data_IF_604602951074
#
_entry.id   IF_604602951074
#
_cell.length_a   1.000
_cell.length_b   1.000
_cell.length_c   1.000
_cell.angle_alpha   90.00
_cell.angle_beta   90.00
_cell.angle_gamma   90.00
#
_symmetry.space_group_name_H-M   'P 1'
#
loop_
_entity.id
_entity.type
_entity.pdbx_description
1 polymer ?
#
# COMPACT_ATOMS: atom_id res chain seq x y z
N UNK A 1 10.92 14.97 51.54
CA UNK A 1 11.64 16.50 51.04
C UNK A 1 10.57 16.90 50.24
N UNK A 2 9.56 17.24 50.40
CA UNK A 2 8.43 18.51 49.61
C UNK A 2 7.74 17.62 48.33
N UNK A 3 6.46 17.13 48.68
CA UNK A 3 5.06 17.50 48.20
C UNK A 3 4.83 19.13 47.77
N UNK A 4 4.06 19.31 46.43
CA UNK A 4 3.01 20.33 46.60
C UNK A 4 2.19 19.56 45.23
N UNK A 5 1.11 18.94 45.75
CA UNK A 5 -0.20 19.61 45.59
C UNK A 5 -0.61 19.68 44.23
N UNK A 6 -2.30 18.91 43.85
CA UNK A 6 -3.62 18.80 43.47
C UNK A 6 -4.32 19.56 43.46
N UNK A 7 -5.60 19.40 42.74
CA UNK A 7 -7.08 20.22 42.60
C UNK A 7 -7.35 20.93 41.65
N UNK A 8 -8.25 20.29 40.47
CA UNK A 8 -9.71 19.96 40.83
C UNK A 8 -10.61 20.28 39.94
N UNK A 9 -11.74 19.67 39.02
CA UNK A 9 -12.87 20.16 38.73
C UNK A 9 -13.35 21.50 38.36
N UNK A 10 -14.15 22.00 37.39
CA UNK A 10 -15.31 21.52 37.08
C UNK A 10 -16.19 21.71 35.70
N UNK A 11 -17.38 20.99 35.26
CA UNK A 11 -18.01 21.24 34.48
C UNK A 11 -18.66 22.68 34.71
N UNK A 12 -19.39 23.39 33.50
CA UNK A 12 -20.16 23.98 33.30
C UNK A 12 -20.94 24.58 31.44
N UNK A 13 -21.87 24.32 31.06
CA UNK A 13 -22.08 24.46 29.66
C UNK A 13 -22.61 25.94 30.17
N UNK A 14 -22.59 26.62 29.04
CA UNK A 14 -23.48 27.81 28.62
C UNK A 14 -23.94 28.21 27.50
N UNK A 15 -25.24 27.27 27.01
CA UNK A 15 -26.27 27.67 25.78
C UNK A 15 -26.33 28.94 26.21
N UNK A 16 -26.85 29.99 25.26
CA UNK A 16 -28.09 30.94 25.01
C UNK A 16 -26.93 32.45 25.36
N UNK A 17 -26.46 32.92 24.25
CA UNK A 17 -26.91 34.24 23.68
C UNK A 17 -27.37 34.09 22.71
N UNK A 18 -28.32 34.46 22.14
CA UNK A 18 -29.42 34.59 20.51
C UNK A 18 -29.27 36.60 20.64
N UNK A 19 -29.11 36.99 18.94
CA UNK A 19 -29.26 37.50 18.32
C UNK A 19 -28.63 38.91 17.80
N UNK A 20 -28.82 38.98 16.94
CA UNK A 20 -28.63 40.56 16.28
C UNK A 20 -27.08 41.12 15.91
N UNK A 21 -26.46 40.74 14.52
CA UNK A 21 -26.66 41.60 13.73
C UNK A 21 -26.40 41.05 12.19
N UNK A 22 -27.35 42.22 11.36
CA UNK A 22 -27.26 40.96 9.98
C UNK A 22 -25.16 41.66 9.43
N UNK A 23 -24.64 40.70 8.89
CA UNK A 23 -23.41 40.78 7.98
C UNK A 23 -23.49 40.23 7.09
N UNK A 24 -23.57 41.20 6.07
CA UNK A 24 -23.93 40.58 4.11
C UNK A 24 -22.58 40.08 4.48
N UNK A 25 -22.44 38.95 4.33
CA UNK A 25 -20.43 38.47 4.32
C UNK A 25 -20.26 38.54 3.07
N UNK A 26 -19.16 38.87 2.31
CA UNK A 26 -18.67 39.49 1.49
C UNK A 26 -18.11 37.98 0.92
N UNK A 27 -17.91 36.76 1.46
CA UNK A 27 -17.37 35.60 1.38
C UNK A 27 -18.35 34.17 1.46
N UNK A 28 -19.85 34.75 0.70
CA UNK A 28 -20.89 33.96 0.61
C UNK A 28 -20.46 33.00 -0.51
N UNK A 29 -19.96 31.93 -0.56
CA UNK A 29 -19.32 31.25 -1.76
C UNK A 29 -20.76 30.89 -2.32
N UNK A 30 -20.37 31.72 -3.90
CA UNK A 30 -21.03 30.99 -5.15
C UNK A 30 -21.20 29.86 -4.94
N UNK A 31 -22.04 29.69 -4.82
CA UNK A 31 -23.04 27.52 -5.23
C UNK A 31 -22.51 27.56 -6.56
N UNK A 32 -21.20 27.95 -7.14
CA UNK A 32 -20.68 27.28 -8.31
C UNK A 32 -20.36 25.75 -8.40
N UNK A 33 -21.29 24.80 -8.96
CA UNK A 33 -21.23 23.61 -9.09
C UNK A 33 -19.51 23.33 -8.61
N UNK A 34 -18.78 22.97 -7.38
CA UNK A 34 -18.06 21.85 -7.32
C UNK A 34 -18.37 20.74 -7.68
N UNK A 35 -18.21 20.39 -8.82
CA UNK A 35 -18.14 18.81 -9.42
C UNK A 35 -17.18 18.65 -8.40
N UNK A 36 -17.52 17.42 -7.58
CA UNK A 36 -16.65 16.79 -6.69
C UNK A 36 -15.91 15.69 -7.47
N UNK A 37 -14.80 16.19 -7.30
CA UNK A 37 -13.68 14.88 -8.13
C UNK A 37 -14.42 13.76 -8.24
N UNK A 38 -14.66 13.01 -9.51
CA UNK A 38 -15.53 11.70 -9.66
C UNK A 38 -14.22 10.52 -8.80
N UNK A 39 -15.15 10.48 -8.08
CA UNK A 39 -14.67 9.50 -7.41
C UNK A 39 -14.34 7.85 -8.46
N UNK A 40 -13.05 7.82 -8.58
CA UNK A 40 -13.03 6.95 -9.27
C UNK A 40 -13.01 5.43 -9.29
N UNK A 41 -14.36 5.05 -9.32
CA UNK A 41 -15.12 3.34 -8.54
C UNK A 41 -14.13 2.85 -9.54
N UNK A 42 -13.33 1.95 -8.48
CA UNK A 42 -12.19 1.06 -9.14
C UNK A 42 -13.18 -0.13 -9.28
N UNK A 43 -13.24 -0.90 -10.34
CA UNK A 43 -13.89 -2.49 -11.00
C UNK A 43 -13.21 -3.51 -9.99
N UNK A 44 -14.19 -4.16 -9.38
CA UNK A 44 -13.77 -5.41 -8.95
C UNK A 44 -12.69 -6.28 -9.30
N UNK A 45 -12.97 -6.15 -11.09
CA UNK A 45 -11.33 -7.07 -11.60
C UNK A 45 -10.25 -5.93 -11.00
N UNK A 46 -10.10 -4.85 -11.36
CA UNK A 46 -8.97 -4.07 -11.31
C UNK A 46 -8.40 -3.87 -10.09
N UNK A 47 -9.57 -3.93 -8.86
CA UNK A 47 -8.93 -4.22 -7.69
C UNK A 47 -8.42 -5.47 -7.09
N UNK A 48 -9.03 -6.53 -7.82
CA UNK A 48 -8.60 -7.77 -7.98
C UNK A 48 -6.58 -7.92 -8.18
N UNK A 49 -6.60 -7.40 -9.33
CA UNK A 49 -5.21 -7.09 -9.99
C UNK A 49 -4.25 -6.52 -9.48
N UNK A 50 -4.60 -5.36 -8.35
CA UNK A 50 -4.19 -4.60 -7.57
C UNK A 50 -3.41 -5.32 -6.67
N UNK A 51 -4.73 -5.83 -6.08
CA UNK A 51 -4.33 -7.01 -4.93
C UNK A 51 -3.76 -8.27 -5.15
N UNK A 52 -3.60 -8.37 -5.92
CA UNK A 52 -2.58 -9.51 -6.91
C UNK A 52 -0.84 -9.21 -6.77
N UNK A 53 -0.95 -7.54 -7.38
CA UNK A 53 0.79 -7.21 -6.77
C UNK A 53 0.91 -6.95 -6.40
N UNK A 54 0.01 -5.98 -5.37
CA UNK A 54 0.33 -6.30 -3.67
C UNK A 54 0.85 -7.51 -3.11
N UNK A 55 -0.09 -8.29 -3.10
CA UNK A 55 0.53 -9.65 -2.56
C UNK A 55 1.99 -10.45 -3.25
N UNK A 56 2.31 -9.96 -4.33
CA UNK A 56 3.25 -10.79 -5.06
C UNK A 56 4.81 -9.83 -4.47
N UNK A 57 4.58 -8.73 -4.27
CA UNK A 57 5.42 -7.72 -3.98
C UNK A 57 5.85 -8.46 -2.48
N UNK A 58 4.75 -8.76 -1.82
CA UNK A 58 4.67 -8.66 -0.66
C UNK A 58 5.39 -10.29 0.10
N UNK A 59 4.78 -10.99 -1.00
CA UNK A 59 5.62 -12.49 -0.91
C UNK A 59 6.98 -12.66 -1.26
N UNK A 60 7.50 -11.88 -2.09
CA UNK A 60 8.68 -11.24 -2.82
C UNK A 60 9.73 -10.68 -1.35
N UNK A 61 9.35 -9.86 -0.96
CA UNK A 61 10.07 -9.10 0.86
C UNK A 61 9.98 -10.28 1.46
N UNK A 62 9.04 -11.15 1.88
CA UNK A 62 8.92 -12.19 3.04
C UNK A 62 9.94 -13.44 2.71
N UNK A 63 10.32 -13.53 1.44
CA UNK A 63 11.19 -14.70 0.96
C UNK A 63 12.17 -14.06 0.84
N UNK A 64 13.00 -12.71 0.47
CA UNK A 64 14.12 -12.66 0.67
C UNK A 64 14.58 -12.17 2.23
N UNK A 65 13.76 -11.82 2.66
CA UNK A 65 13.82 -11.89 4.53
C UNK A 65 14.27 -13.26 5.22
N UNK A 66 13.75 -14.09 4.87
CA UNK A 66 13.66 -15.25 5.17
C UNK A 66 15.57 -15.73 4.90
N UNK A 67 15.31 -15.65 3.14
CA UNK A 67 16.95 -15.96 2.91
C UNK A 67 17.92 -14.94 3.41
N UNK A 68 17.45 -13.87 3.55
CA UNK A 68 18.62 -13.19 4.27
C UNK A 68 19.31 -13.59 6.02
N UNK A 69 18.23 -14.43 6.29
CA UNK A 69 18.58 -15.14 7.58
C UNK A 69 19.30 -15.96 7.67
N UNK A 70 19.19 -16.80 6.46
CA UNK A 70 19.15 -18.02 6.33
C UNK A 70 20.72 -18.46 5.47
N UNK A 71 21.22 -17.49 4.55
CA UNK A 71 22.51 -17.30 4.00
C UNK A 71 23.79 -17.41 5.35
N UNK A 72 25.21 -18.26 4.33
CA UNK A 72 26.30 -17.92 5.46
C UNK A 72 27.21 -17.18 4.20
N UNK A 73 26.64 -16.31 3.42
CA UNK A 73 27.43 -15.28 2.67
C UNK A 73 27.57 -13.95 3.17
N UNK A 74 27.82 -12.97 3.85
CA UNK A 74 27.42 -11.90 4.16
C UNK A 74 27.21 -10.90 2.71
N UNK A 75 28.00 -10.73 2.00
CA UNK A 75 27.17 -9.56 1.00
C UNK A 75 26.21 -9.86 0.47
N UNK A 76 25.79 -11.05 0.33
CA UNK A 76 24.35 -11.85 -0.25
C UNK A 76 23.44 -11.49 0.86
N UNK A 77 23.99 -11.41 2.48
CA UNK A 77 22.76 -11.35 3.10
C UNK A 77 22.76 -9.33 2.89
N UNK A 78 23.45 -8.94 2.85
CA UNK A 78 23.18 -7.19 2.71
C UNK A 78 22.23 -7.20 1.42
N UNK A 79 22.46 -7.76 0.33
CA UNK A 79 22.00 -7.39 -0.83
C UNK A 79 20.37 -8.21 -0.87
N UNK A 80 20.19 -9.58 0.06
CA UNK A 80 18.57 -9.48 0.34
C UNK A 80 18.13 -8.45 1.47
N UNK A 81 19.10 -8.06 2.41
CA UNK A 81 18.05 -7.03 3.16
C UNK A 81 17.71 -5.79 2.16
N UNK A 82 18.24 -5.41 1.93
CA UNK A 82 18.13 -4.33 0.80
C UNK A 82 16.72 -4.46 -0.28
N UNK A 83 17.07 -5.82 -0.73
CA UNK A 83 15.78 -5.74 -1.94
C UNK A 83 14.90 -6.46 -0.86
N UNK A 84 14.44 -7.26 0.41
CA UNK A 84 13.63 -7.29 1.12
C UNK A 84 12.97 -6.30 1.33
N UNK A 85 13.49 -4.89 1.73
CA UNK A 85 12.62 -3.46 2.08
C UNK A 85 12.47 -2.77 0.81
N UNK A 86 13.13 -3.18 -0.23
CA UNK A 86 12.24 -2.64 -1.76
C UNK A 86 10.75 -3.27 -2.15
N UNK A 87 10.90 -4.29 -2.04
CA UNK A 87 9.51 -5.30 -2.16
C UNK A 87 8.65 -5.23 -1.24
N UNK A 88 9.27 -5.08 -0.25
CA UNK A 88 7.91 -4.06 0.96
C UNK A 88 7.37 -2.40 0.68
N UNK A 89 8.31 -1.91 -0.11
CA UNK A 89 7.88 -0.82 0.03
C UNK A 89 7.23 -0.68 -1.45
N UNK A 90 7.29 -1.20 -2.13
CA UNK A 90 6.38 -1.52 -3.33
C UNK A 90 4.98 -2.23 -2.94
N UNK A 91 4.93 -3.14 -2.09
CA UNK A 91 3.82 -3.68 -1.71
C UNK A 91 2.83 -2.71 -0.82
N UNK A 92 3.75 -1.60 -0.12
CA UNK A 92 3.35 -0.57 0.17
C UNK A 92 2.67 0.38 -0.55
N UNK A 93 3.68 0.67 -1.79
CA UNK A 93 2.92 2.04 -2.69
C UNK A 93 1.48 1.11 -3.39
N UNK A 94 1.25 -0.13 -3.61
CA UNK A 94 0.63 -0.83 -3.72
C UNK A 94 -0.98 -0.36 -3.25
N UNK A 95 -0.57 -0.90 -1.81
CA UNK A 95 -1.53 -0.31 -0.41
C UNK A 95 -2.18 0.91 -1.14
N UNK A 96 -1.31 1.88 -1.14
CA UNK A 96 -1.88 3.35 -1.04
C UNK A 96 -2.54 3.68 -2.23
N UNK A 97 -1.99 3.01 -3.55
CA UNK A 97 -2.90 2.90 -4.90
C UNK A 97 -4.24 2.50 -4.56
N UNK A 98 -4.49 1.39 -3.88
CA UNK A 98 -5.52 0.52 -3.72
C UNK A 98 -6.58 1.15 -2.30
N UNK A 99 -6.39 2.56 -1.81
CA UNK A 99 -6.74 3.54 -0.73
C UNK A 99 -7.21 4.63 -1.57
N UNK A 100 -6.21 4.49 -2.30
CA UNK A 100 -6.77 6.22 -2.97
C UNK A 100 -7.50 6.18 -3.83
N UNK A 101 -7.82 5.24 -4.68
CA UNK A 101 -9.19 4.86 -5.35
C UNK A 101 -10.36 4.30 -4.89
N UNK A 102 -10.21 4.65 -3.56
CA UNK A 102 -11.53 4.12 -2.80
C UNK A 102 -11.56 2.57 -2.27
N UNK A 103 -10.52 1.46 -2.85
CA UNK A 103 -10.60 -0.05 -2.87
C UNK A 103 -9.79 -0.55 -1.23
N UNK A 104 -10.40 -1.67 -0.90
CA UNK A 104 -9.60 -1.95 0.29
C UNK A 104 -8.70 -3.41 0.12
N UNK A 105 -7.58 -3.53 0.17
CA UNK A 105 -6.54 -4.85 -0.18
C UNK A 105 -7.35 -5.98 0.18
N UNK A 106 -7.19 -6.87 -1.43
CA UNK A 106 -8.10 -7.74 -1.15
C UNK A 106 -6.65 -9.05 -0.39
N UNK A 107 -7.07 -9.96 -0.13
CA UNK A 107 -6.19 -11.20 0.24
C UNK A 107 -6.27 -12.12 -0.78
N UNK A 108 -5.19 -12.26 -1.49
CA UNK A 108 -5.56 -13.23 -2.82
C UNK A 108 -3.92 -14.20 -2.47
N UNK A 109 -4.53 -15.46 -3.15
CA UNK A 109 -4.08 -16.82 -2.60
C UNK A 109 -3.25 -17.21 -3.52
N UNK A 110 -2.96 -16.36 -4.70
CA UNK A 110 -2.07 -16.60 -6.04
C UNK A 110 -1.18 -15.34 -6.04
N UNK A 111 0.06 -16.16 -5.80
CA UNK A 111 1.29 -15.00 -6.77
C UNK A 111 1.91 -15.05 -7.46
N UNK A 112 3.09 -13.83 -8.11
CA UNK A 112 3.78 -14.53 -9.77
C UNK A 112 4.48 -15.92 -9.31
N UNK A 113 4.84 -15.97 -7.84
CA UNK A 113 5.64 -17.24 -7.28
C UNK A 113 4.98 -18.81 -7.49
N UNK A 114 3.66 -18.31 -6.88
CA UNK A 114 2.47 -19.69 -7.26
C UNK A 114 1.94 -20.08 -8.46
N UNK A 115 1.99 -19.15 -9.43
CA UNK A 115 1.97 -19.78 -10.62
C UNK A 115 2.61 -19.86 -11.46
N UNK A 116 3.99 -19.55 -11.20
CA UNK A 116 5.47 -19.80 -12.22
C UNK A 116 5.90 -21.30 -11.32
N UNK A 117 5.27 -21.52 -9.75
CA UNK A 117 5.90 -23.13 -9.54
C UNK A 117 4.61 -23.91 -9.66
N UNK A 118 3.73 -23.63 -10.54
CA UNK A 118 2.51 -24.80 -10.94
C UNK A 118 3.25 -24.77 -12.14
N UNK A 119 3.76 -24.07 -13.03
CA UNK A 119 4.29 -24.08 -14.26
C UNK A 119 5.69 -25.17 -14.68
N UNK A 120 6.51 -24.60 -13.76
CA UNK A 120 8.42 -24.68 -13.47
C UNK A 120 8.47 -25.37 -12.68
N UNK A 121 7.71 -25.61 -11.54
CA UNK A 121 8.46 -26.57 -10.31
C UNK A 121 9.06 -25.63 -9.32
N UNK A 122 9.21 -26.11 -8.04
CA UNK A 122 10.08 -25.35 -6.72
C UNK A 122 11.17 -25.69 -7.16
N UNK A 123 12.02 -24.39 -7.15
CA UNK A 123 13.38 -23.97 -7.36
C UNK A 123 14.17 -24.58 -5.92
N UNK A 124 15.64 -25.37 -6.23
CA UNK A 124 16.03 -26.28 -5.70
C UNK A 124 17.11 -26.43 -4.84
N UNK A 125 17.39 -24.87 -4.93
CA UNK A 125 18.77 -23.98 -4.35
C UNK A 125 18.38 -22.27 -4.32
N UNK A 126 18.58 -21.74 -3.63
CA UNK A 126 19.31 -19.99 -3.73
C UNK A 126 19.62 -19.79 -4.73
N UNK A 127 20.38 -20.04 -6.08
CA UNK A 127 20.40 -19.62 -6.89
C UNK A 127 19.58 -19.86 -8.01
N UNK A 128 18.88 -20.80 -8.12
CA UNK A 128 17.37 -20.74 -8.27
C UNK A 128 16.14 -19.44 -8.44
N UNK A 129 16.41 -19.57 -6.78
CA UNK A 129 15.43 -18.65 -6.25
C UNK A 129 16.08 -17.04 -6.75
N UNK A 130 17.18 -17.16 -7.07
CA UNK A 130 17.91 -15.77 -7.45
C UNK A 130 17.56 -15.32 -8.90
N UNK A 131 17.83 -16.18 -9.32
CA UNK A 131 17.70 -16.47 -10.74
C UNK A 131 16.05 -16.21 -11.10
N UNK A 132 15.09 -16.60 -10.77
CA UNK A 132 13.35 -16.81 -11.06
C UNK A 132 13.49 -14.81 -10.82
N UNK A 133 13.71 -14.62 -9.30
CA UNK A 133 13.61 -13.10 -8.91
C UNK A 133 13.97 -12.59 -10.01
N UNK A 134 15.25 -12.13 -10.56
CA UNK A 134 16.15 -11.90 -11.41
C UNK A 134 15.29 -11.87 -12.89
N UNK A 135 14.67 -12.86 -13.04
CA UNK A 135 13.46 -12.96 -14.41
C UNK A 135 11.97 -12.19 -14.09
N UNK A 136 11.84 -12.08 -12.98
CA UNK A 136 10.54 -11.71 -12.14
C UNK A 136 10.87 -9.69 -12.40
N UNK A 137 11.67 -9.79 -12.09
CA UNK A 137 12.06 -7.75 -12.36
C UNK A 137 12.32 -7.49 -13.57
N UNK A 138 12.64 -8.60 -14.61
CA UNK A 138 12.70 -8.17 -16.09
C UNK A 138 11.32 -7.59 -16.70
N UNK A 139 10.61 -8.61 -15.94
CA UNK A 139 8.87 -9.19 -17.01
C UNK A 139 7.99 -9.05 -16.18
N UNK A 140 7.81 -8.26 -14.66
CA UNK A 140 7.24 -7.44 -14.09
C UNK A 140 7.08 -5.96 -14.97
N UNK A 141 7.62 -5.74 -15.27
CA UNK A 141 8.04 -3.94 -15.38
C UNK A 141 7.41 -4.16 -17.43
N UNK A 142 7.87 -5.18 -17.84
CA UNK A 142 6.43 -5.50 -19.11
C UNK A 142 5.32 -5.68 -19.12
N UNK A 143 4.98 -6.25 -18.30
CA UNK A 143 3.26 -7.07 -17.79
C UNK A 143 3.00 -5.01 -17.42
N UNK A 144 3.12 -4.47 -16.27
CA UNK A 144 2.78 -3.36 -16.07
C UNK A 144 2.25 -2.12 -17.28
N UNK A 145 3.60 -2.47 -18.22
CA UNK A 145 3.49 -1.56 -19.29
C UNK A 145 2.68 -2.10 -20.39
N UNK A 146 2.42 -3.32 -20.76
CA UNK A 146 1.19 -4.14 -21.42
C UNK A 146 -0.11 -3.57 -20.87
N UNK A 147 -0.27 -3.61 -19.36
CA UNK A 147 -1.88 -3.35 -19.26
C UNK A 147 -2.30 -1.91 -19.34
N UNK A 148 -1.25 -1.16 -19.23
CA UNK A 148 -1.18 0.39 -19.27
C UNK A 148 -1.82 0.80 -21.04
N UNK A 149 -2.08 0.01 -22.12
CA UNK A 149 -1.86 -0.13 -23.54
C UNK A 149 -3.20 -0.97 -23.81
N UNK A 150 -3.76 -2.06 -22.65
CA UNK A 150 -4.97 -2.57 -23.27
C UNK A 150 -6.09 -1.54 -22.96
N UNK A 151 -7.39 -1.52 -24.17
CA UNK A 151 -8.79 -1.03 -23.89
C UNK A 151 -9.22 -1.35 -23.02
N UNK A 152 -9.87 0.05 -22.02
CA UNK A 152 -11.19 -0.38 -20.90
C UNK A 152 -11.87 -1.45 -21.34
#
# INVERSE_FOLDING_TARGET
MVDILAASNSRRTIDTLAESNGHHDPFAASNGDHESPKQLEITENELWLLSYYRESELAGSLLMGRLARETDDDDLRVRLTEHCAEEARHAWAWTETILKVGGMPKRVSETYQSRYHAAVGNPSNLLEVLALTQIFERRVVRHFRAHLSWPD
#
